data_IF_173228041344
#
_entry.id   IF_173228041344
#
_cell.length_a   1.000
_cell.length_b   1.000
_cell.length_c   1.000
_cell.angle_alpha   90.00
_cell.angle_beta   90.00
_cell.angle_gamma   90.00
#
_symmetry.space_group_name_H-M   'P 1'
#
loop_
_entity.id
_entity.type
_entity.pdbx_description
1 polymer ?
#
# COMPACT_ATOMS: atom_id res chain seq x y z
N UNK A 1 11.99 32.68 -27.93
CA UNK A 1 12.85 32.09 -26.52
C UNK A 1 12.11 31.54 -25.24
N UNK A 2 12.40 30.79 -24.55
CA UNK A 2 11.41 29.63 -24.10
C UNK A 2 10.50 29.59 -23.19
N UNK A 3 9.08 28.91 -23.51
CA UNK A 3 8.35 28.73 -23.03
C UNK A 3 8.42 27.46 -21.72
N UNK A 4 8.69 28.23 -20.35
CA UNK A 4 8.64 27.54 -19.13
C UNK A 4 7.78 26.37 -19.04
N UNK A 5 8.45 24.86 -19.50
CA UNK A 5 8.00 23.84 -19.32
C UNK A 5 8.03 23.43 -17.27
N UNK A 6 7.31 24.32 -17.05
CA UNK A 6 6.74 24.65 -14.85
C UNK A 6 6.29 22.77 -14.50
N UNK A 7 7.73 21.94 -14.88
CA UNK A 7 7.66 20.75 -14.37
C UNK A 7 7.07 20.95 -12.85
N UNK A 8 5.84 20.79 -12.80
CA UNK A 8 5.04 20.45 -11.20
C UNK A 8 5.34 19.03 -10.84
N UNK A 9 6.67 18.68 -10.67
CA UNK A 9 7.32 17.76 -9.82
C UNK A 9 6.64 17.62 -8.09
N UNK A 10 5.03 17.92 -8.15
CA UNK A 10 4.33 17.57 -6.67
C UNK A 10 5.10 16.66 -6.70
N UNK A 11 5.44 16.16 -5.13
CA UNK A 11 5.80 15.16 -4.26
C UNK A 11 4.23 14.25 -4.74
N UNK A 12 3.72 13.43 -5.06
CA UNK A 12 2.62 12.67 -5.07
C UNK A 12 2.85 12.01 -3.53
N UNK A 13 1.72 12.79 -2.41
CA UNK A 13 1.69 12.13 -1.68
C UNK A 13 0.90 11.06 -1.28
N UNK A 14 0.58 10.26 -2.10
CA UNK A 14 -0.25 9.23 -2.78
C UNK A 14 0.00 8.31 -1.58
N UNK A 15 -0.76 8.13 -0.26
CA UNK A 15 -0.65 6.62 0.26
C UNK A 15 -0.23 5.76 -0.76
N UNK A 16 0.55 4.46 -0.52
CA UNK A 16 0.77 3.53 -1.30
C UNK A 16 -0.98 2.49 -1.52
N UNK A 17 -0.94 2.45 -2.56
CA UNK A 17 -2.60 1.69 -2.53
C UNK A 17 -2.68 0.31 -0.99
N UNK A 18 -3.56 -0.11 -1.29
CA UNK A 18 -3.92 -1.56 -0.48
C UNK A 18 -2.98 -2.36 -1.34
N UNK A 19 -2.85 -2.65 -2.63
CA UNK A 19 -2.41 -3.55 -3.60
C UNK A 19 -0.86 -3.22 -3.66
N UNK A 20 -0.30 -2.21 -3.56
CA UNK A 20 1.32 -1.86 -3.13
C UNK A 20 1.31 -2.02 -1.78
N UNK A 21 0.63 -2.02 -0.91
CA UNK A 21 1.12 -1.95 0.53
C UNK A 21 1.71 -3.60 0.55
N UNK A 22 0.43 -4.58 0.19
CA UNK A 22 0.44 -5.90 0.04
C UNK A 22 1.89 -6.38 -0.55
N UNK A 23 2.44 -6.15 -2.08
CA UNK A 23 3.61 -6.35 -2.44
C UNK A 23 4.50 -5.90 -2.22
N UNK A 24 4.70 -4.35 -1.44
CA UNK A 24 5.92 -4.65 -0.56
C UNK A 24 6.04 -5.30 0.60
N UNK A 25 4.82 -5.66 1.21
CA UNK A 25 5.30 -6.65 1.99
C UNK A 25 5.65 -8.19 1.97
N UNK A 26 5.87 -8.17 0.80
CA UNK A 26 6.05 -9.70 0.03
C UNK A 26 4.92 -10.27 -0.65
N UNK A 27 3.59 -9.83 -0.44
CA UNK A 27 2.43 -10.81 -0.93
C UNK A 27 2.14 -10.60 -2.31
N UNK A 28 1.51 -11.14 -3.01
CA UNK A 28 1.36 -11.12 -4.57
C UNK A 28 0.48 -10.24 -4.78
N UNK A 29 -0.57 -9.77 -4.22
CA UNK A 29 -1.69 -8.90 -3.94
C UNK A 29 -2.25 -8.77 -2.92
N UNK A 30 -3.40 -7.72 -2.56
CA UNK A 30 -4.20 -7.24 -1.34
C UNK A 30 -5.52 -8.95 -1.28
N UNK A 31 -5.61 -9.62 -2.00
CA UNK A 31 -6.33 -10.78 -1.62
C UNK A 31 -5.67 -11.54 -1.13
N UNK A 32 -4.22 -12.33 -1.53
CA UNK A 32 -3.51 -13.52 -1.38
C UNK A 32 -2.84 -12.80 0.43
N UNK A 33 -2.59 -11.72 0.81
CA UNK A 33 -2.46 -11.04 2.32
C UNK A 33 -3.81 -11.08 2.79
N UNK A 34 -5.33 -10.93 2.65
CA UNK A 34 -6.42 -10.74 3.41
C UNK A 34 -6.39 -12.74 3.24
N UNK A 35 -6.26 -13.27 2.36
CA UNK A 35 -6.87 -14.58 2.51
C UNK A 35 -5.28 -15.44 3.37
N UNK A 36 -4.06 -14.78 3.13
CA UNK A 36 -2.91 -15.53 4.51
C UNK A 36 -3.61 -15.59 5.63
N UNK A 37 -3.57 -14.21 5.89
CA UNK A 37 -4.68 -13.68 7.53
C UNK A 37 -5.51 -14.38 7.88
N UNK A 38 -6.15 -15.91 6.74
CA UNK A 38 -7.31 -16.27 7.49
C UNK A 38 -8.73 -15.48 6.88
N UNK A 39 -8.97 -14.17 6.85
CA UNK A 39 -9.77 -12.64 6.32
C UNK A 39 -10.83 -13.24 4.91
N UNK A 40 -11.55 -12.88 4.72
CA UNK A 40 -12.76 -12.93 3.73
C UNK A 40 -12.52 -11.20 2.92
N UNK A 41 -11.55 -11.00 1.85
CA UNK A 41 -11.65 -9.94 0.63
C UNK A 41 -13.19 -9.86 0.61
N UNK A 42 -14.15 -10.78 0.61
CA UNK A 42 -15.38 -10.04 0.07
C UNK A 42 -16.48 -9.56 1.60
N UNK A 43 -15.92 -9.95 2.65
CA UNK A 43 -16.49 -9.12 4.00
C UNK A 43 -15.95 -8.10 3.96
N UNK A 44 -16.33 -6.88 4.10
CA UNK A 44 -15.84 -5.19 4.14
C UNK A 44 -14.91 -5.45 5.25
N UNK A 45 -15.57 -5.74 6.73
CA UNK A 45 -15.19 -5.63 8.01
C UNK A 45 -13.43 -6.68 8.05
N UNK A 46 -13.37 -7.65 7.32
CA UNK A 46 -12.35 -8.65 7.40
C UNK A 46 -11.61 -7.85 6.05
N UNK A 47 -11.93 -6.98 4.90
CA UNK A 47 -10.92 -6.23 4.16
C UNK A 47 -10.85 -5.02 4.65
N UNK A 48 -11.14 -4.62 5.75
CA UNK A 48 -11.14 -2.93 6.60
C UNK A 48 -9.73 -3.97 7.52
N UNK A 49 -9.72 -4.94 7.96
CA UNK A 49 -8.69 -5.76 8.68
C UNK A 49 -7.55 -6.18 8.14
N UNK A 50 -7.56 -6.40 6.97
CA UNK A 50 -6.88 -6.35 5.92
C UNK A 50 -6.08 -5.49 5.05
N UNK A 51 -6.50 -4.71 5.15
CA UNK A 51 -6.05 -3.02 5.12
C UNK A 51 -5.32 -2.62 5.81
N UNK A 52 -5.45 -2.82 7.36
CA UNK A 52 -4.82 -2.50 8.31
C UNK A 52 -3.23 -3.02 8.80
N UNK A 53 -3.85 -4.61 8.37
CA UNK A 53 -2.66 -5.38 8.66
C UNK A 53 -1.54 -4.78 7.15
N UNK A 54 -1.52 -4.74 6.28
CA UNK A 54 -0.78 -4.18 5.00
C UNK A 54 -0.61 -2.89 5.58
N UNK A 55 -0.99 -1.83 5.96
CA UNK A 55 -0.69 -0.53 6.63
C UNK A 55 0.29 -0.86 7.45
N UNK A 56 0.14 -1.86 8.64
CA UNK A 56 1.26 -1.98 9.74
C UNK A 56 2.34 -2.94 9.40
N UNK A 57 2.20 -4.12 8.58
CA UNK A 57 4.01 -4.44 7.74
C UNK A 57 4.23 -3.41 6.71
N UNK A 58 3.69 -2.37 6.16
CA UNK A 58 3.88 -1.91 5.44
C UNK A 58 5.42 -0.84 6.06
N UNK A 59 4.53 -0.12 7.23
CA UNK A 59 5.04 0.93 7.80
C UNK A 59 6.55 -0.17 9.07
N UNK A 60 6.10 -1.08 9.43
CA UNK A 60 6.96 -1.98 10.06
C UNK A 60 8.58 -1.68 9.21
N UNK A 61 8.05 -2.85 7.84
CA UNK A 61 9.32 -2.83 6.92
C UNK A 61 9.89 -1.27 6.72
N UNK A 62 9.08 -0.42 5.93
CA UNK A 62 9.39 1.14 6.11
C UNK A 62 10.27 1.32 6.95
N UNK A 63 9.98 0.92 7.95
CA UNK A 63 10.71 1.51 9.54
C UNK A 63 12.19 0.79 9.72
N UNK A 64 12.67 -0.16 8.97
CA UNK A 64 13.78 -0.85 8.86
C UNK A 64 15.06 0.32 7.55
N UNK A 65 14.78 1.28 7.22
CA UNK A 65 15.65 2.16 6.29
C UNK A 65 16.07 3.42 6.74
N UNK A 66 16.41 2.99 8.23
CA UNK A 66 17.07 4.36 9.46
C UNK A 66 18.38 3.99 9.15
#
# INVERSE_FOLDING_TARGET
MPSSKQSSSAPSNSQPSYNQMAKESGFKDQYDLTTSYGLNPHKSDQAAEGRAISEALYKAGSSSKK
#
